data_IF_983158913149
#
_entry.id   IF_983158913149
#
_cell.length_a   1.000
_cell.length_b   1.000
_cell.length_c   1.000
_cell.angle_alpha   90.00
_cell.angle_beta   90.00
_cell.angle_gamma   90.00
#
_symmetry.space_group_name_H-M   'P 1'
#
loop_
_entity.id
_entity.type
_entity.pdbx_description
1 polymer ?
#
# COMPACT_ATOMS: atom_id res chain seq x y z
N UNK A 1 -7.54 -35.82 14.41
CA UNK A 1 -6.41 -35.05 14.35
C UNK A 1 -6.70 -33.18 14.43
N UNK A 2 -6.17 -33.29 15.71
CA UNK A 2 -6.65 -31.26 15.63
C UNK A 2 -5.93 -30.41 15.00
N UNK A 3 -5.97 -29.59 13.84
CA UNK A 3 -5.56 -28.79 13.78
C UNK A 3 -5.60 -27.61 14.97
N UNK A 4 -4.78 -27.42 16.01
CA UNK A 4 -4.93 -26.02 16.77
C UNK A 4 -4.56 -24.91 16.38
N UNK A 5 -5.94 -24.26 16.18
CA UNK A 5 -5.82 -22.93 15.49
C UNK A 5 -4.89 -22.08 17.12
N UNK A 6 -3.91 -21.42 16.75
CA UNK A 6 -3.26 -20.24 17.91
C UNK A 6 -4.39 -19.02 18.01
N UNK A 7 -5.52 -19.64 18.58
CA UNK A 7 -5.81 -18.19 19.26
C UNK A 7 -4.76 -17.79 20.07
N UNK A 8 -4.49 -16.23 19.32
CA UNK A 8 -3.39 -15.46 19.90
C UNK A 8 -4.58 -14.35 20.63
N UNK A 9 -4.99 -14.31 21.94
CA UNK A 9 -5.33 -13.17 22.39
C UNK A 9 -5.48 -11.84 21.79
N UNK A 10 -6.41 -11.42 21.36
CA UNK A 10 -6.66 -10.35 20.44
C UNK A 10 -6.28 -8.60 21.06
N UNK A 11 -5.09 -8.74 20.59
CA UNK A 11 -5.02 -7.31 21.74
C UNK A 11 -6.51 -6.38 21.66
N UNK A 12 -6.47 -5.23 22.27
CA UNK A 12 -7.83 -3.93 21.84
C UNK A 12 -6.32 -3.02 21.04
N UNK A 13 -7.59 -2.99 20.15
CA UNK A 13 -7.16 -1.18 19.28
C UNK A 13 -6.57 -0.30 20.01
N UNK A 14 -6.36 -0.44 21.13
CA UNK A 14 -6.47 0.97 21.97
C UNK A 14 -5.08 0.35 22.61
N UNK A 15 -4.35 -0.39 23.13
CA UNK A 15 -3.43 -1.74 23.32
C UNK A 15 -2.26 -1.19 22.05
N UNK A 16 -2.74 -1.61 20.96
CA UNK A 16 -1.90 -1.07 19.68
C UNK A 16 -1.42 0.07 19.71
N UNK A 17 -2.33 1.08 19.17
CA UNK A 17 -3.05 2.15 18.65
C UNK A 17 -3.34 3.03 19.93
N UNK A 18 -2.65 3.57 20.80
CA UNK A 18 -3.03 4.84 21.90
C UNK A 18 -4.35 6.00 21.30
N UNK A 19 -5.60 5.88 21.80
CA UNK A 19 -6.75 6.69 21.11
C UNK A 19 -7.10 6.43 19.63
N UNK A 20 -6.88 5.13 19.50
CA UNK A 20 -7.61 4.86 17.78
C UNK A 20 -8.86 4.44 18.12
N UNK A 21 -9.63 4.08 19.55
CA UNK A 21 -10.98 3.91 19.37
C UNK A 21 -11.77 4.88 20.04
N UNK A 22 -11.28 5.96 19.70
CA UNK A 22 -11.73 7.33 20.51
C UNK A 22 -12.94 8.12 19.82
N UNK A 23 -12.71 8.06 18.40
CA UNK A 23 -14.21 8.01 17.72
C UNK A 23 -14.68 6.84 16.99
N UNK A 24 -15.69 6.47 16.36
CA UNK A 24 -16.49 5.51 15.78
C UNK A 24 -17.03 6.04 14.49
N UNK A 25 -17.40 5.32 14.07
CA UNK A 25 -18.35 5.20 12.65
C UNK A 25 -19.08 3.88 12.47
N UNK A 26 -20.52 4.24 12.10
CA UNK A 26 -20.97 2.65 12.17
C UNK A 26 -20.67 2.19 11.40
N UNK A 27 -20.46 2.77 9.88
CA UNK A 27 -20.30 2.44 8.41
C UNK A 27 -19.20 1.87 8.05
N UNK A 28 -17.83 2.21 8.90
CA UNK A 28 -16.34 1.68 8.96
C UNK A 28 -16.14 1.25 10.02
N UNK A 29 -15.78 -0.10 10.13
CA UNK A 29 -15.32 -0.81 11.55
C UNK A 29 -13.71 -1.07 11.08
N UNK A 30 -12.87 -0.89 11.81
CA UNK A 30 -11.37 -1.34 11.63
C UNK A 30 -10.47 -1.56 12.77
N UNK A 31 -10.33 -3.43 12.63
CA UNK A 31 -9.77 -3.73 13.74
C UNK A 31 -8.14 -4.11 13.51
N UNK A 32 -7.10 -4.08 14.66
CA UNK A 32 -5.72 -3.14 14.88
C UNK A 32 -5.70 -5.41 14.81
N UNK A 33 -4.35 -5.63 14.38
CA UNK A 33 -3.23 -6.56 14.53
C UNK A 33 -1.74 -6.04 14.17
N UNK A 34 -0.88 -6.08 15.03
CA UNK A 34 0.12 -6.57 15.23
C UNK A 34 1.03 -7.54 14.21
N UNK A 35 2.11 -7.08 13.72
CA UNK A 35 2.99 -8.16 13.33
C UNK A 35 4.36 -8.19 13.73
N UNK A 36 4.44 -9.14 14.25
CA UNK A 36 5.73 -9.23 15.59
C UNK A 36 7.23 -9.27 14.54
N UNK A 37 6.67 -10.42 13.90
CA UNK A 37 7.79 -10.78 13.22
C UNK A 37 8.47 -9.71 11.62
N UNK A 38 8.11 -8.37 11.74
CA UNK A 38 8.02 -7.45 11.01
C UNK A 38 7.66 -6.14 11.73
N UNK A 39 9.28 -5.79 12.05
CA UNK A 39 8.76 -4.18 12.74
C UNK A 39 8.27 -2.86 11.69
N UNK A 40 7.25 -2.48 12.65
CA UNK A 40 6.80 -1.70 12.49
C UNK A 40 5.11 -1.87 11.21
N UNK A 41 5.00 -3.23 11.53
CA UNK A 41 3.74 -3.75 10.60
C UNK A 41 2.76 -3.80 11.39
N UNK A 42 1.21 -3.35 10.28
CA UNK A 42 0.17 -3.67 11.31
C UNK A 42 -0.97 -4.04 9.87
N UNK A 43 -1.35 -4.66 10.33
CA UNK A 43 -2.95 -5.48 9.57
C UNK A 43 -4.27 -4.45 9.97
N UNK A 44 -4.54 -4.02 9.29
CA UNK A 44 -5.99 -3.52 9.81
C UNK A 44 -7.21 -4.22 8.88
N UNK A 45 -7.72 -4.95 9.63
CA UNK A 45 -9.33 -5.86 9.27
C UNK A 45 -10.64 -4.87 9.14
N UNK A 46 -10.35 -4.50 7.61
CA UNK A 46 -11.86 -3.57 7.41
C UNK A 46 -13.14 -4.14 7.11
N UNK A 47 -14.25 -3.76 7.56
CA UNK A 47 -15.99 -4.04 7.12
C UNK A 47 -16.17 -2.88 7.39
N UNK A 48 -17.08 -2.89 6.34
CA UNK A 48 -18.24 -1.77 6.03
C UNK A 48 -18.19 -1.53 4.70
N UNK A 49 -17.85 0.13 4.26
CA UNK A 49 -17.30 0.90 3.00
C UNK A 49 -17.02 2.06 3.24
N UNK A 50 -16.10 2.68 2.12
CA UNK A 50 -15.25 4.20 2.40
C UNK A 50 -16.31 5.16 1.13
N UNK A 51 -16.61 6.01 1.82
CA UNK A 51 -17.08 6.53 0.59
C UNK A 51 -16.39 8.71 1.56
N UNK A 52 -17.34 9.39 0.48
CA UNK A 52 -16.62 10.86 1.45
C UNK A 52 -17.22 11.09 2.66
N UNK A 53 -18.25 10.37 2.91
CA UNK A 53 -18.72 10.89 4.50
C UNK A 53 -17.65 10.07 5.28
N UNK A 54 -17.54 9.12 5.69
CA UNK A 54 -16.76 7.92 6.31
C UNK A 54 -14.76 8.73 6.24
N UNK A 55 -14.08 9.03 4.86
CA UNK A 55 -13.30 9.12 4.87
C UNK A 55 -12.17 10.09 5.79
N UNK A 56 -12.59 11.10 5.75
CA UNK A 56 -12.39 11.89 7.15
C UNK A 56 -11.48 10.99 8.57
N UNK A 57 -12.85 10.39 8.80
CA UNK A 57 -12.65 9.35 9.59
C UNK A 57 -12.15 8.41 9.38
N UNK A 58 -11.78 7.39 8.39
CA UNK A 58 -10.77 6.59 8.05
C UNK A 58 -9.14 7.03 8.04
N UNK A 59 -9.12 8.61 7.21
CA UNK A 59 -8.13 9.11 7.06
C UNK A 59 -7.17 9.73 8.74
N UNK A 60 -8.07 10.21 9.37
CA UNK A 60 -7.70 10.58 11.24
C UNK A 60 -7.29 9.28 11.58
N UNK A 61 -7.53 7.84 11.97
CA UNK A 61 -7.78 6.82 12.76
C UNK A 61 -6.51 6.17 11.33
N UNK A 62 -6.01 5.86 10.56
CA UNK A 62 -4.67 5.50 9.66
C UNK A 62 -3.43 6.24 10.34
N UNK A 63 -3.74 8.15 9.99
CA UNK A 63 -2.99 8.73 10.26
C UNK A 63 -1.96 8.28 11.67
N UNK A 64 -3.27 7.94 12.72
CA UNK A 64 -3.02 8.02 14.57
C UNK A 64 -1.67 6.60 14.22
N UNK A 65 -2.28 5.66 13.29
CA UNK A 65 -1.36 3.97 13.22
C UNK A 65 -0.10 4.94 12.80
N UNK A 66 0.06 5.72 11.82
CA UNK A 66 1.56 5.75 11.19
C UNK A 66 2.29 6.56 12.19
N UNK A 67 1.60 7.70 12.45
CA UNK A 67 2.06 8.42 14.14
C UNK A 67 2.87 7.38 15.25
N UNK A 68 1.72 6.58 14.98
CA UNK A 68 2.85 5.87 16.42
C UNK A 68 4.17 4.91 15.98
N UNK A 69 4.02 5.06 14.92
CA UNK A 69 5.24 4.19 13.72
C UNK A 69 5.25 2.55 12.89
N UNK A 70 3.78 2.76 12.82
CA UNK A 70 3.67 1.27 11.92
C UNK A 70 3.40 2.14 10.70
N UNK A 71 4.33 1.99 9.62
CA UNK A 71 4.90 2.57 8.16
C UNK A 71 4.41 1.11 7.01
N UNK A 72 4.69 0.04 7.75
CA UNK A 72 3.46 -1.19 6.87
C UNK A 72 2.80 -1.57 7.32
N UNK A 73 1.79 -1.11 6.05
CA UNK A 73 0.45 -1.19 6.44
C UNK A 73 -0.30 -2.33 5.47
N UNK A 74 -0.63 -3.23 5.87
CA UNK A 74 -1.86 -4.17 5.20
C UNK A 74 -3.01 -3.95 5.42
N UNK A 75 -4.08 -3.53 4.67
CA UNK A 75 -5.16 -3.67 4.91
C UNK A 75 -5.94 -4.30 3.97
N UNK A 76 -6.52 -5.42 5.36
CA UNK A 76 -7.28 -6.66 4.59
C UNK A 76 -8.73 -6.29 4.48
N UNK A 77 -9.14 -6.32 3.08
CA UNK A 77 -10.43 -5.26 2.52
C UNK A 77 -11.36 -6.68 1.90
N UNK A 78 -11.26 -7.42 2.39
CA UNK A 78 -12.58 -8.85 1.67
C UNK A 78 -13.52 -8.08 2.74
N UNK A 79 -13.78 -7.49 4.15
CA UNK A 79 -15.35 -6.98 4.80
C UNK A 79 -15.56 -5.80 3.82
N UNK A 80 -14.35 -5.06 3.16
CA UNK A 80 -15.05 -3.79 2.07
C UNK A 80 -16.05 -4.07 1.38
N UNK A 81 -17.43 -4.03 0.94
CA UNK A 81 -18.07 -3.71 -0.02
C UNK A 81 -18.06 -3.13 -1.25
N UNK A 82 -17.90 -1.59 -0.68
CA UNK A 82 -17.72 -0.29 -1.33
C UNK A 82 -16.53 0.76 -1.75
N UNK A 83 -15.99 1.30 -2.08
CA UNK A 83 -14.86 2.48 -2.31
C UNK A 83 -15.46 3.54 -2.71
N UNK A 84 -15.21 4.79 -2.86
CA UNK A 84 -15.75 5.54 -3.84
C UNK A 84 -14.53 6.39 -3.83
N UNK A 85 -13.95 7.32 -5.19
CA UNK A 85 -13.18 7.76 -5.41
C UNK A 85 -12.39 8.48 -3.96
N UNK A 86 -13.02 9.53 -3.33
CA UNK A 86 -12.52 9.78 -1.94
C UNK A 86 -11.82 8.83 -1.06
N UNK A 87 -12.63 7.70 -1.14
CA UNK A 87 -11.74 6.61 -0.45
C UNK A 87 -10.77 6.41 -0.97
N UNK A 88 -10.19 6.11 -2.00
CA UNK A 88 -9.29 5.53 -2.98
C UNK A 88 -8.30 6.73 -2.56
N UNK A 89 -8.38 7.78 -2.78
CA UNK A 89 -7.77 9.04 -2.33
C UNK A 89 -6.83 9.32 -1.23
N UNK A 90 -8.16 8.47 0.18
CA UNK A 90 -7.13 8.15 1.34
C UNK A 90 -6.14 6.95 1.06
N UNK A 91 -6.15 5.92 0.73
CA UNK A 91 -5.09 4.69 0.43
C UNK A 91 -3.73 5.24 -0.07
N UNK A 92 -4.11 6.21 -1.10
CA UNK A 92 -3.26 7.25 -2.03
C UNK A 92 -2.20 8.11 -1.10
N UNK A 93 -2.94 9.26 -0.14
CA UNK A 93 -2.53 9.81 0.30
C UNK A 93 -1.65 8.77 1.99
N UNK A 94 -2.01 7.76 2.52
CA UNK A 94 -1.44 6.72 2.98
C UNK A 94 0.34 6.62 2.59
N UNK A 95 0.13 6.09 1.39
CA UNK A 95 0.82 5.46 0.73
C UNK A 95 1.70 6.64 0.66
N UNK A 96 1.59 7.87 0.33
CA UNK A 96 2.20 9.03 -0.16
C UNK A 96 3.05 9.40 1.83
N UNK A 97 2.38 9.19 2.70
CA UNK A 97 3.15 9.36 4.05
C UNK A 97 4.16 8.50 4.32
N UNK A 98 3.31 7.20 4.26
CA UNK A 98 4.53 5.94 4.85
C UNK A 98 5.64 5.88 3.89
N UNK A 99 5.82 6.05 2.28
CA UNK A 99 6.98 5.99 0.94
C UNK A 99 8.21 6.31 1.95
N UNK A 100 8.25 7.64 2.18
CA UNK A 100 9.57 8.58 2.29
C UNK A 100 9.74 8.46 3.31
N UNK A 101 8.70 7.26 4.50
CA UNK A 101 10.08 6.54 5.67
C UNK A 101 10.31 5.69 5.27
N UNK A 102 10.36 5.04 4.49
CA UNK A 102 11.13 3.21 4.20
C UNK A 102 9.98 2.22 4.09
N UNK A 103 8.17 2.62 4.37
CA UNK A 103 7.03 2.04 4.66
C UNK A 103 6.23 2.03 3.09
N UNK A 104 5.64 0.97 3.11
CA UNK A 104 5.27 0.86 2.03
C UNK A 104 3.33 0.19 2.80
N UNK A 105 2.40 -0.16 1.58
CA UNK A 105 0.79 -0.23 2.03
C UNK A 105 0.87 -1.79 0.76
N UNK A 106 -0.15 -2.68 1.28
CA UNK A 106 -0.61 -3.92 1.08
C UNK A 106 -1.80 -3.82 1.12
N UNK A 107 -3.03 -3.86 -0.05
CA UNK A 107 -4.08 -4.20 -0.37
C UNK A 107 -4.41 -5.96 -0.33
N UNK A 108 -5.14 -6.57 0.69
CA UNK A 108 -5.11 -7.89 0.92
C UNK A 108 -6.89 -8.43 0.60
N UNK A 109 -6.73 -9.36 -0.05
CA UNK A 109 -7.85 -9.80 -0.16
C UNK A 109 -9.34 -8.78 -0.89
N UNK A 110 -8.80 -8.13 -1.79
CA UNK A 110 -10.04 -7.01 -2.31
C UNK A 110 -10.98 -7.53 -2.86
N UNK A 111 -11.82 -7.35 -2.69
CA UNK A 111 -13.26 -7.67 -3.25
C UNK A 111 -13.56 -7.59 -5.11
N UNK A 112 -13.70 -8.47 -6.06
CA UNK A 112 -13.23 -8.06 -7.54
C UNK A 112 -14.02 -6.55 -8.06
N UNK A 113 -15.28 -6.64 -6.88
CA UNK A 113 -16.23 -5.34 -7.89
C UNK A 113 -15.75 -3.99 -7.02
N UNK A 114 -14.71 -3.97 -5.65
CA UNK A 114 -13.86 -2.94 -5.23
C UNK A 114 -12.65 -2.95 -6.77
N UNK A 115 -11.94 -3.98 -6.44
CA UNK A 115 -10.76 -3.70 -7.42
C UNK A 115 -11.14 -3.29 -8.65
N UNK A 116 -12.06 -3.53 -9.36
CA UNK A 116 -13.05 -2.73 -10.40
C UNK A 116 -12.90 -1.23 -10.39
N UNK A 117 -13.29 -1.08 -9.50
CA UNK A 117 -13.32 0.42 -9.07
C UNK A 117 -11.58 1.05 -9.42
N UNK A 118 -10.84 0.84 -8.79
CA UNK A 118 -9.43 0.79 -8.30
C UNK A 118 -8.56 0.77 -9.96
N UNK A 119 -9.32 -0.31 -10.40
CA UNK A 119 -8.67 -0.02 -12.09
C UNK A 119 -9.36 1.10 -12.72
N UNK A 120 -10.62 1.15 -12.65
CA UNK A 120 -11.19 2.10 -13.86
C UNK A 120 -10.81 3.73 -13.47
N UNK A 121 -10.32 3.51 -12.00
CA UNK A 121 -9.98 5.20 -11.37
C UNK A 121 -8.51 5.04 -11.98
N UNK A 122 -7.34 3.85 -12.55
CA UNK A 122 -5.63 4.06 -12.75
C UNK A 122 -4.95 3.95 -11.91
N UNK A 123 -5.75 3.37 -10.50
CA UNK A 123 -5.25 3.17 -9.50
C UNK A 123 -4.72 1.59 -8.73
N UNK A 124 -4.81 0.88 -9.74
CA UNK A 124 -4.28 -0.34 -9.34
C UNK A 124 -2.89 -1.33 -9.37
N UNK A 125 -2.17 0.01 -10.50
CA UNK A 125 -0.81 -0.31 -10.92
C UNK A 125 -0.22 0.45 -9.43
N UNK A 126 -0.55 1.23 -8.31
CA UNK A 126 0.20 2.13 -7.45
C UNK A 126 0.27 1.19 -6.31
N UNK A 127 -0.85 0.20 -6.01
CA UNK A 127 -0.95 -0.66 -4.93
C UNK A 127 -0.23 -1.66 -4.96
N UNK A 128 0.28 -2.61 -3.91
CA UNK A 128 1.11 -3.51 -4.05
C UNK A 128 -0.60 -4.98 -3.55
N UNK A 129 -0.82 -5.97 -4.31
CA UNK A 129 -2.44 -6.68 -3.97
C UNK A 129 -1.64 -7.75 -3.95
N UNK A 130 -2.18 -8.02 -3.31
CA UNK A 130 -1.76 -10.09 -2.54
C UNK A 130 -3.26 -10.57 -1.81
N UNK A 131 -3.04 -11.88 -2.30
CA UNK A 131 -4.39 -12.74 -1.92
C UNK A 131 -4.14 -13.63 -0.48
N UNK A 132 -3.17 -13.31 0.11
CA UNK A 132 -2.98 -13.92 1.79
C UNK A 132 -2.29 -12.76 2.22
N UNK A 133 -1.92 -13.65 3.69
CA UNK A 133 -1.38 -12.72 4.93
C UNK A 133 -0.25 -12.90 4.69
N UNK A 134 0.49 -14.13 4.75
CA UNK A 134 1.75 -14.48 4.77
C UNK A 134 2.65 -14.29 3.15
N UNK A 135 1.58 -14.02 2.18
CA UNK A 135 2.47 -13.35 1.09
C UNK A 135 2.46 -11.36 1.43
N UNK A 136 1.95 -11.09 2.01
CA UNK A 136 1.95 -9.33 2.10
C UNK A 136 2.88 -9.50 3.23
N UNK A 137 3.07 -10.34 4.89
CA UNK A 137 4.06 -10.24 5.60
C UNK A 137 5.72 -10.78 4.72
N UNK A 138 5.80 -11.83 3.81
CA UNK A 138 6.61 -12.08 3.43
C UNK A 138 7.01 -10.48 1.99
N UNK A 139 6.28 -10.08 1.74
CA UNK A 139 6.49 -8.96 0.79
C UNK A 139 7.23 -7.61 1.82
N UNK A 140 6.70 -7.69 3.24
CA UNK A 140 7.83 -6.46 4.02
C UNK A 140 9.30 -6.91 4.37
N UNK A 141 8.63 -8.37 4.77
CA UNK A 141 10.01 -9.31 4.87
C UNK A 141 10.94 -9.12 3.78
N UNK A 142 10.89 -9.39 2.99
CA UNK A 142 11.73 -9.26 1.33
C UNK A 142 12.33 -7.86 1.05
N UNK A 143 12.05 -6.88 1.76
CA UNK A 143 11.58 -5.49 1.93
C UNK A 143 12.72 -5.04 2.66
N UNK A 144 13.01 -5.61 4.08
CA UNK A 144 13.72 -5.58 4.95
C UNK A 144 15.41 -6.21 5.08
N UNK A 145 15.18 -6.77 4.22
CA UNK A 145 16.76 -7.73 3.93
C UNK A 145 16.90 -6.87 2.03
N UNK A 146 16.79 -5.66 2.20
CA UNK A 146 17.01 -4.85 1.32
C UNK A 146 18.68 -5.48 1.10
N UNK A 147 18.90 -6.14 -0.14
CA UNK A 147 19.27 -5.54 -0.85
C UNK A 147 18.70 -4.28 -1.70
N UNK A 148 19.66 -2.89 -0.99
CA UNK A 148 19.36 -2.46 -2.49
C UNK A 148 19.36 -3.50 -3.38
N UNK A 149 19.24 -3.88 -4.41
CA UNK A 149 19.05 -3.89 -5.82
C UNK A 149 18.88 -2.72 -6.46
N UNK A 150 20.32 -2.21 -6.73
CA UNK A 150 20.43 -0.79 -7.69
C UNK A 150 19.51 -0.78 -8.55
N UNK A 151 18.59 -0.63 -8.52
CA UNK A 151 17.17 -0.58 -9.50
C UNK A 151 18.13 0.49 -10.75
N UNK A 152 19.12 0.80 -10.29
CA UNK A 152 19.85 1.80 -11.09
C UNK A 152 21.63 1.45 -10.85
N UNK A 153 22.22 1.49 -11.87
CA UNK A 153 21.53 1.91 -13.21
C UNK A 153 21.05 0.75 -14.27
N UNK A 154 19.58 1.16 -14.76
CA UNK A 154 18.61 1.09 -15.28
C UNK A 154 18.98 0.79 -16.90
N UNK A 155 19.47 -0.30 -17.86
CA UNK A 155 19.53 -0.73 -19.34
C UNK A 155 17.89 -1.24 -19.65
N UNK A 156 17.28 0.26 -20.71
CA UNK A 156 16.09 0.39 -20.75
C UNK A 156 15.72 0.57 -22.52
N UNK A 157 14.64 0.09 -23.31
CA UNK A 157 14.21 0.82 -24.27
C UNK A 157 14.10 1.83 -24.64
N UNK A 158 14.00 2.64 -25.36
CA UNK A 158 13.22 3.85 -25.60
C UNK A 158 11.48 3.12 -26.41
N UNK A 159 10.29 3.47 -25.76
CA UNK A 159 9.14 2.83 -26.35
C UNK A 159 8.84 3.39 -27.46
N UNK A 160 9.47 4.66 -27.77
CA UNK A 160 9.03 5.06 -29.28
C UNK A 160 9.86 4.77 -30.08
N UNK A 161 11.21 4.89 -30.08
CA UNK A 161 12.54 4.22 -31.16
C UNK A 161 13.23 3.12 -30.82
N UNK A 162 13.04 2.86 -29.66
CA UNK A 162 13.90 1.57 -29.36
C UNK A 162 15.32 1.43 -29.00
N UNK A 163 15.78 2.43 -29.23
CA UNK A 163 16.94 3.18 -28.70
C UNK A 163 17.43 2.69 -26.92
N UNK A 164 18.15 1.97 -26.89
CA UNK A 164 18.91 1.67 -25.30
C UNK A 164 19.28 2.76 -24.82
N UNK A 165 18.90 3.05 -23.52
CA UNK A 165 19.21 4.27 -22.64
C UNK A 165 19.27 3.12 -21.31
N UNK A 166 20.64 4.54 -20.80
CA UNK A 166 20.68 4.16 -19.51
C UNK A 166 20.48 5.18 -18.06
N UNK A 167 19.31 4.88 -17.18
CA UNK A 167 18.82 5.69 -16.38
C UNK A 167 20.26 5.43 -14.73
N UNK A 168 20.49 6.51 -14.18
CA UNK A 168 21.49 6.57 -12.78
C UNK A 168 20.43 6.56 -12.04
N UNK A 169 19.19 7.25 -12.46
CA UNK A 169 17.97 7.42 -10.70
C UNK A 169 16.97 7.27 -11.34
N UNK A 170 16.04 7.15 -10.75
CA UNK A 170 14.38 7.81 -11.03
C UNK A 170 14.34 9.04 -11.27
N UNK A 171 12.93 9.17 -12.60
CA UNK A 171 12.80 11.04 -12.65
C UNK A 171 12.75 11.26 -14.18
N UNK A 172 12.92 12.14 -14.66
CA UNK A 172 12.41 12.67 -16.16
C UNK A 172 13.90 12.40 -17.35
N UNK A 173 13.72 11.52 -17.81
CA UNK A 173 14.53 11.78 -18.98
C UNK A 173 14.30 11.99 -20.62
N UNK A 174 15.18 12.61 -21.45
CA UNK A 174 14.64 13.06 -22.86
C UNK A 174 15.74 11.71 -23.13
N UNK A 175 15.01 11.01 -24.44
CA UNK A 175 15.93 10.43 -25.28
C UNK A 175 16.48 10.45 -26.47
N UNK A 176 18.25 10.24 -26.47
CA UNK A 176 19.03 10.89 -27.29
C UNK A 176 18.66 11.03 -28.70
N UNK A 177 18.28 10.08 -28.90
CA UNK A 177 17.72 9.53 -30.20
C UNK A 177 16.26 10.50 -31.24
N UNK A 178 15.22 10.26 -30.55
CA UNK A 178 13.94 10.46 -30.69
C UNK A 178 13.35 11.61 -30.26
N UNK A 179 13.56 12.65 -29.35
CA UNK A 179 13.52 13.13 -28.16
C UNK A 179 12.68 13.55 -27.09
N UNK A 180 11.48 12.28 -27.21
CA UNK A 180 10.67 11.72 -26.40
C UNK A 180 11.05 12.07 -24.93
N UNK A 181 10.40 13.09 -24.35
CA UNK A 181 10.52 12.90 -22.91
C UNK A 181 9.78 11.31 -22.29
N UNK A 182 10.58 11.27 -20.91
CA UNK A 182 10.09 9.25 -20.39
C UNK A 182 10.52 9.76 -19.19
N UNK A 183 9.60 9.30 -18.45
CA UNK A 183 9.77 9.27 -16.87
C UNK A 183 10.12 7.59 -16.55
N UNK A 184 10.90 7.84 -15.38
CA UNK A 184 11.12 6.40 -14.19
C UNK A 184 11.16 6.69 -13.03
N UNK A 185 10.62 5.66 -12.39
CA UNK A 185 9.93 6.26 -11.05
C UNK A 185 11.01 5.00 -10.03
N UNK A 186 10.63 5.25 -8.85
CA UNK A 186 11.43 5.04 -8.11
C UNK A 186 11.50 3.38 -7.83
N UNK A 187 10.75 2.25 -8.99
CA UNK A 187 10.67 1.28 -9.49
C UNK A 187 11.42 0.25 -10.38
N UNK A 188 11.39 1.59 -10.93
CA UNK A 188 12.29 1.72 -12.36
C UNK A 188 11.73 1.41 -13.57
N UNK A 189 10.44 1.88 -13.51
CA UNK A 189 9.05 1.42 -14.64
C UNK A 189 9.27 2.69 -15.03
N UNK A 190 9.43 2.31 -16.59
CA UNK A 190 9.76 3.46 -17.67
C UNK A 190 8.48 4.12 -18.48
N UNK A 191 7.88 4.91 -18.36
CA UNK A 191 6.63 6.12 -18.76
C UNK A 191 6.78 7.11 -20.08
N UNK A 192 6.07 7.31 -20.62
CA UNK A 192 5.72 8.72 -21.55
C UNK A 192 5.83 9.52 -20.33
N UNK A 193 6.81 10.26 -20.55
CA UNK A 193 6.65 11.95 -19.81
C UNK A 193 5.85 13.03 -20.39
#
# INVERSE_FOLDING_TARGET
MDKGAREGSAMANNDIVPGFDDDKDDSLKINLQKINDVEGCLVLYLSGYIDTYNSNFFQKRIAKAIETGFIKLVFQCGGINYVSSTGIGSFTAFLKSVKPRGGDLVLLEIQPKVYEVFQLLGFSQFFNIRDSLDESVSFFKAGTTAEIITLFPKIFSCPICSKKLKATKAGRFRCSECKTILAIDNVGQVFLG
#
